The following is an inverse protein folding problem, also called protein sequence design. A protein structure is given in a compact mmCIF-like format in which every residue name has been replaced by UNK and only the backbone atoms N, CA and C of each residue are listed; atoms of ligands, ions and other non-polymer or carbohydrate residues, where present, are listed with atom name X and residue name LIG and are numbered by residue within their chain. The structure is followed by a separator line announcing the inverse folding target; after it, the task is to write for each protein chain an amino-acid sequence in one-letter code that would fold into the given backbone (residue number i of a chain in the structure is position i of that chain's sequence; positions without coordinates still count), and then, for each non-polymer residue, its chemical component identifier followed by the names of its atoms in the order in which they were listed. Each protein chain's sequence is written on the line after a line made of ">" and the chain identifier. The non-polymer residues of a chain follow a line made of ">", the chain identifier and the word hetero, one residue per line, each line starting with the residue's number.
data_IF_264706633353
#
_entry.id   IF_264706633353
#
_cell.length_a   1.000
_cell.length_b   1.000
_cell.length_c   1.000
_cell.angle_alpha   90.00
_cell.angle_beta   90.00
_cell.angle_gamma   90.00
#
_symmetry.space_group_name_H-M   'P 1'
#
loop_
_entity.id
_entity.type
_entity.pdbx_description
1 polymer ?
#
# COMPACT_ATOMS: atom_id res chain seq x y z
N UNK A 1 26.89 -12.69 16.50
CA UNK A 1 24.98 -12.93 15.61
C UNK A 1 24.46 -11.35 15.14
N UNK A 2 24.49 -11.40 13.62
CA UNK A 2 23.93 -10.20 13.59
C UNK A 2 22.37 -10.58 13.93
N UNK A 3 22.22 -9.47 14.61
CA UNK A 3 20.65 -8.96 15.21
C UNK A 3 19.58 -9.29 14.49
N UNK A 4 18.81 -10.34 14.08
CA UNK A 4 17.65 -10.49 13.46
C UNK A 4 17.10 -9.44 12.97
N UNK A 5 17.14 -8.37 12.32
CA UNK A 5 15.83 -6.95 11.95
C UNK A 5 14.88 -7.61 11.69
N UNK A 6 13.86 -6.81 12.84
CA UNK A 6 12.39 -7.57 12.27
C UNK A 6 11.90 -6.98 11.04
N UNK A 7 11.21 -7.72 10.49
CA UNK A 7 10.02 -6.99 9.15
C UNK A 7 8.98 -6.55 9.55
N UNK A 8 8.71 -5.63 9.19
CA UNK A 8 6.39 -5.57 8.88
C UNK A 8 6.45 -5.13 7.66
N UNK A 9 5.77 -6.28 7.07
CA UNK A 9 5.34 -5.85 5.56
C UNK A 9 3.85 -5.08 5.36
N UNK A 10 5.10 -3.69 5.20
CA UNK A 10 3.71 -2.62 5.17
C UNK A 10 2.82 -2.50 3.85
N UNK A 11 2.70 -3.36 3.32
CA UNK A 11 1.51 -3.84 2.16
C UNK A 11 0.97 -5.04 1.78
N UNK A 12 0.05 -5.33 2.49
CA UNK A 12 -0.35 -6.70 2.05
C UNK A 12 -2.04 -6.61 1.79
N UNK A 13 -3.03 -7.57 1.31
CA UNK A 13 -4.18 -7.67 0.99
C UNK A 13 -4.71 -9.34 1.22
N UNK A 14 -5.51 -8.92 2.06
CA UNK A 14 -6.27 -10.86 2.58
C UNK A 14 -7.78 -10.78 2.08
N UNK A 15 -7.92 -11.53 1.87
CA UNK A 15 -9.66 -11.87 1.79
C UNK A 15 -9.90 -13.48 1.39
N UNK A 16 -10.98 -13.25 2.59
CA UNK A 16 -11.68 -15.10 2.48
C UNK A 16 -12.20 -15.46 1.61
N UNK A 17 -12.38 -16.93 1.44
CA UNK A 17 -12.83 -17.42 -0.13
C UNK A 17 -14.35 -17.25 0.12
N UNK A 18 -14.95 -16.65 1.12
CA UNK A 18 -16.50 -16.35 1.08
C UNK A 18 -17.05 -15.12 0.45
N UNK A 19 -15.88 -14.07 0.25
CA UNK A 19 -16.26 -12.82 0.01
C UNK A 19 -15.64 -12.44 -1.25
N UNK A 20 -15.36 -13.50 -2.00
CA UNK A 20 -14.96 -12.98 -3.48
C UNK A 20 -15.68 -12.36 -4.62
N UNK A 21 -16.72 -12.81 -4.44
CA UNK A 21 -17.50 -11.84 -5.41
C UNK A 21 -18.24 -10.77 -4.67
N UNK A 22 -17.23 -10.20 -3.93
CA UNK A 22 -17.70 -8.55 -3.32
C UNK A 22 -16.37 -7.49 -3.68
N UNK A 23 -15.51 -8.70 -4.41
CA UNK A 23 -14.32 -7.64 -4.89
C UNK A 23 -14.42 -7.03 -6.26
N UNK A 24 -14.32 -5.99 -6.47
CA UNK A 24 -14.71 -5.45 -8.02
C UNK A 24 -13.75 -5.72 -9.23
N UNK A 25 -12.38 -6.37 -8.96
CA UNK A 25 -11.81 -6.31 -9.87
C UNK A 25 -11.29 -8.01 -10.56
N UNK A 26 -12.06 -9.29 -9.01
CA UNK A 26 -12.24 -10.58 -9.52
C UNK A 26 -12.83 -10.76 -9.97
N UNK A 27 -12.65 -11.40 -11.57
CA UNK A 27 -13.25 -12.21 -12.31
C UNK A 27 -13.35 -13.81 -11.80
N UNK A 28 -14.35 -14.30 -12.69
CA UNK A 28 -14.17 -16.01 -12.67
C UNK A 28 -12.49 -16.43 -12.87
N UNK A 29 -11.97 -16.33 -13.95
CA UNK A 29 -10.55 -16.31 -14.37
C UNK A 29 -9.71 -15.70 -13.82
N UNK A 30 -9.95 -14.75 -12.85
CA UNK A 30 -8.74 -14.14 -12.45
C UNK A 30 -8.09 -15.16 -11.17
N UNK A 31 -6.50 -15.29 -12.00
CA UNK A 31 -5.63 -16.17 -10.95
C UNK A 31 -6.03 -16.03 -9.11
N UNK A 32 -6.06 -14.91 -9.02
CA UNK A 32 -6.36 -14.93 -7.62
C UNK A 32 -7.27 -14.88 -6.68
N UNK A 33 -8.20 -15.56 -7.56
CA UNK A 33 -10.05 -15.89 -7.34
C UNK A 33 -9.77 -17.23 -6.52
N UNK A 34 -9.35 -17.32 -5.35
CA UNK A 34 -9.13 -18.36 -4.30
C UNK A 34 -8.66 -17.57 -2.97
N UNK A 35 -9.22 -18.10 -1.80
CA UNK A 35 -8.26 -17.53 -0.64
C UNK A 35 -7.31 -17.39 -0.49
N UNK A 36 -7.38 -16.16 0.35
CA UNK A 36 -5.91 -15.16 0.17
C UNK A 36 -5.99 -15.16 1.99
N UNK A 37 -5.62 -15.87 2.64
CA UNK A 37 -5.85 -15.26 4.19
C UNK A 37 -4.51 -15.45 5.19
N UNK A 38 -4.25 -15.38 6.57
CA UNK A 38 -3.23 -15.66 7.25
C UNK A 38 -2.50 -17.02 6.87
N UNK A 39 -3.41 -18.23 6.90
CA UNK A 39 -2.50 -19.50 6.43
C UNK A 39 -1.50 -19.31 5.21
N UNK A 40 -2.26 -18.70 4.17
CA UNK A 40 -1.32 -18.70 2.77
C UNK A 40 -0.06 -17.63 2.92
N UNK A 41 -1.12 -16.51 3.58
CA UNK A 41 0.25 -15.63 3.39
C UNK A 41 1.62 -16.45 4.68
N UNK A 42 1.36 -17.02 5.91
CA UNK A 42 2.30 -17.30 6.40
C UNK A 42 3.32 -18.56 6.00
N UNK A 43 2.17 -19.41 4.94
CA UNK A 43 3.21 -19.96 3.77
C UNK A 43 4.46 -19.38 3.13
N UNK A 44 3.58 -18.40 2.29
CA UNK A 44 4.46 -16.77 1.48
C UNK A 44 5.68 -16.66 2.05
N UNK A 45 5.51 -16.32 3.48
CA UNK A 45 6.77 -15.77 3.85
C UNK A 45 7.28 -16.64 4.94
N UNK A 46 7.61 -17.95 4.85
CA UNK A 46 7.89 -18.69 5.97
C UNK A 46 9.55 -18.24 6.10
N UNK A 47 10.08 -18.47 5.74
CA UNK A 47 11.55 -18.42 5.74
C UNK A 47 11.99 -17.12 6.15
N UNK A 48 11.31 -16.32 6.39
CA UNK A 48 11.47 -15.01 6.71
C UNK A 48 11.05 -14.30 8.19
N UNK A 49 9.67 -15.23 8.28
CA UNK A 49 8.72 -15.15 9.40
C UNK A 49 8.30 -13.40 9.44
N UNK A 50 7.71 -12.60 8.98
CA UNK A 50 7.41 -11.29 9.55
C UNK A 50 6.76 -11.23 10.90
N UNK A 51 7.47 -10.05 11.71
CA UNK A 51 6.60 -9.58 12.89
C UNK A 51 5.24 -8.91 12.79
N UNK A 52 5.35 -8.36 11.74
CA UNK A 52 3.85 -8.25 11.25
C UNK A 52 3.69 -7.65 10.36
N UNK A 53 2.31 -7.52 9.88
CA UNK A 53 1.98 -6.63 8.25
C UNK A 53 1.13 -5.42 8.47
N UNK A 54 0.88 -4.72 7.67
CA UNK A 54 -0.31 -3.33 7.57
C UNK A 54 -1.19 -4.22 6.27
N UNK A 55 -1.98 -4.11 6.73
CA UNK A 55 -3.08 -4.44 5.55
C UNK A 55 -3.84 -3.15 5.42
N UNK A 56 -4.19 -3.38 3.71
CA UNK A 56 -4.74 -2.31 3.14
C UNK A 56 -6.07 -3.02 2.41
N UNK A 57 -6.70 -2.56 1.90
CA UNK A 57 -8.21 -2.34 1.51
C UNK A 57 -7.99 -3.34 0.26
N UNK A 58 -9.28 -4.26 -0.35
CA UNK A 58 -8.56 -5.07 -1.42
C UNK A 58 -9.80 -4.42 -2.65
N UNK A 59 -10.06 -3.41 -2.79
CA UNK A 59 -11.08 -2.67 -3.58
C UNK A 59 -12.16 -3.63 -4.39
N UNK A 60 -12.98 -3.35 -2.89
CA UNK A 60 -14.41 -3.91 -2.72
C UNK A 60 -15.53 -3.28 -3.39
N UNK A 61 -16.42 -3.75 -4.37
CA UNK A 61 -17.12 -3.27 -4.64
C UNK A 61 -18.09 -2.04 -4.02
N UNK A 62 -18.54 -1.36 -4.48
CA UNK A 62 -19.03 0.06 -3.71
C UNK A 62 -19.77 1.12 -4.78
N UNK A 63 -20.82 1.88 -4.14
CA UNK A 63 -21.11 3.06 -5.01
C UNK A 63 -21.08 4.14 -3.99
N UNK A 64 -20.54 5.27 -4.37
CA UNK A 64 -20.17 6.24 -3.77
C UNK A 64 -21.77 7.01 -3.76
N UNK A 65 -22.66 7.44 -4.65
CA UNK A 65 -23.95 7.57 -4.58
C UNK A 65 -25.14 7.24 -3.90
N UNK A 66 -25.00 6.04 -3.71
CA UNK A 66 -25.68 5.35 -2.72
C UNK A 66 -25.13 5.23 -1.20
N UNK A 67 -23.73 5.65 -1.28
CA UNK A 67 -23.37 5.63 0.07
C UNK A 67 -23.26 7.03 0.49
N UNK A 68 -23.10 7.77 -0.17
CA UNK A 68 -23.40 9.38 0.41
C UNK A 68 -25.03 9.94 1.06
N UNK A 69 -25.73 8.89 0.56
CA UNK A 69 -27.43 9.19 0.17
C UNK A 69 -27.96 8.36 1.82
N UNK A 70 -27.52 7.29 2.07
CA UNK A 70 -27.93 6.21 2.78
C UNK A 70 -27.41 5.35 3.97
N UNK A 71 -25.60 5.18 3.43
CA UNK A 71 -24.82 4.47 3.44
C UNK A 71 -24.84 2.68 3.10
N UNK A 72 -25.86 2.59 2.25
CA UNK A 72 -25.86 1.45 1.13
C UNK A 72 -24.81 1.00 0.32
N UNK A 73 -24.11 1.72 -0.68
CA UNK A 73 -22.86 1.61 -1.25
C UNK A 73 -21.80 1.30 -0.80
N UNK A 74 -21.85 1.24 0.92
CA UNK A 74 -20.63 1.44 1.70
C UNK A 74 -20.69 0.26 2.19
N UNK A 75 -21.32 -0.90 1.82
CA UNK A 75 -21.73 -2.12 2.73
C UNK A 75 -20.71 -3.17 2.47
N UNK A 76 -19.81 -3.59 1.35
CA UNK A 76 -18.84 -4.67 1.39
C UNK A 76 -17.45 -4.21 1.77
N UNK A 77 -17.15 -2.62 1.29
CA UNK A 77 -16.25 -2.05 2.25
C UNK A 77 -15.67 -2.15 4.04
N UNK A 78 -17.09 -1.74 4.63
CA UNK A 78 -17.63 -2.13 5.91
C UNK A 78 -17.32 -3.63 5.92
N UNK A 79 -17.75 -4.42 5.58
CA UNK A 79 -17.72 -5.88 5.56
C UNK A 79 -16.08 -6.25 5.60
N UNK A 80 -15.22 -5.73 4.63
CA UNK A 80 -13.70 -5.94 5.19
C UNK A 80 -13.45 -5.56 6.25
N UNK A 81 -13.76 -4.23 6.91
CA UNK A 81 -13.19 -3.71 8.51
C UNK A 81 -14.37 -4.89 9.55
N UNK A 82 -15.04 -5.58 9.16
CA UNK A 82 -15.77 -6.50 10.02
C UNK A 82 -14.79 -7.75 10.03
N UNK A 83 -14.68 -8.31 8.77
CA UNK A 83 -13.36 -9.50 8.51
C UNK A 83 -11.80 -9.42 9.48
N UNK A 84 -11.62 -8.15 9.39
CA UNK A 84 -10.17 -7.79 9.44
C UNK A 84 -10.05 -7.66 11.76
N UNK A 85 -11.03 -7.19 11.57
CA UNK A 85 -11.82 -6.95 13.37
C UNK A 85 -11.43 -8.45 13.54
N UNK A 86 -12.38 -9.33 13.32
CA UNK A 86 -12.72 -11.06 13.50
C UNK A 86 -10.74 -11.54 13.27
N UNK A 87 -9.77 -10.97 12.69
CA UNK A 87 -8.41 -11.29 12.50
C UNK A 87 -7.78 -10.67 13.84
N UNK A 88 -7.97 -9.36 14.24
CA UNK A 88 -6.83 -8.70 15.03
C UNK A 88 -7.26 -9.02 16.30
N UNK A 89 -8.73 -9.59 16.74
CA UNK A 89 -9.71 -10.17 17.94
C UNK A 89 -9.54 -11.54 18.34
N UNK A 90 -8.59 -12.10 17.43
CA UNK A 90 -8.59 -13.88 17.65
C UNK A 90 -9.75 -14.33 16.99
N UNK A 91 -10.70 -13.82 16.86
CA UNK A 91 -12.35 -14.44 16.54
C UNK A 91 -12.46 -14.96 15.35
N UNK A 92 -11.90 -15.81 14.79
CA UNK A 92 -12.01 -16.52 13.48
C UNK A 92 -13.92 -17.43 13.02
N UNK A 93 -13.90 -16.65 11.93
CA UNK A 93 -15.20 -18.18 11.91
C UNK A 93 -13.91 -19.58 11.05
N UNK A 94 -15.47 -20.31 11.08
CA UNK A 94 -14.90 -21.75 10.00
C UNK A 94 -14.31 -21.28 8.95
N UNK A 95 -13.48 -21.40 7.90
CA UNK A 95 -12.86 -21.41 6.70
C UNK A 95 -12.31 -19.80 6.48
N UNK A 96 -11.92 -19.29 7.16
CA UNK A 96 -11.49 -17.79 7.02
C UNK A 96 -9.88 -17.72 6.79
N UNK A 97 -9.10 -18.88 7.21
CA UNK A 97 -7.88 -19.31 6.89
C UNK A 97 -6.71 -18.68 8.15
N UNK A 98 -7.58 -18.29 9.36
CA UNK A 98 -6.79 -17.79 10.40
C UNK A 98 -7.22 -18.17 11.78
N UNK A 99 -6.13 -18.17 13.00
CA UNK A 99 -6.04 -18.54 14.09
C UNK A 99 -6.47 -17.43 14.68
N UNK A 100 -6.82 -17.65 16.65
CA UNK A 100 -6.64 -16.84 17.29
C UNK A 100 -5.16 -16.12 17.79
N UNK A 101 -3.99 -17.38 17.12
CA UNK A 101 -2.71 -17.14 17.45
C UNK A 101 -2.24 -15.92 16.36
N UNK A 102 -2.75 -15.61 15.50
CA UNK A 102 -2.86 -14.71 14.44
C UNK A 102 -3.15 -13.92 14.38
N UNK A 103 -3.45 -13.04 15.80
CA UNK A 103 -4.41 -11.60 16.19
C UNK A 103 -3.20 -10.70 16.08
N UNK A 104 -1.81 -10.82 17.03
CA UNK A 104 -0.89 -9.99 16.60
C UNK A 104 -0.11 -9.43 15.80
N UNK A 105 -0.33 -10.01 13.98
CA UNK A 105 0.42 -9.86 13.42
C UNK A 105 -0.22 -8.39 12.56
N UNK A 106 -1.42 -8.29 12.62
CA UNK A 106 -2.21 -7.47 11.84
C UNK A 106 -1.34 -6.39 12.91
N UNK A 107 -0.61 -5.18 12.01
CA UNK A 107 -0.25 -4.32 13.59
C UNK A 107 -1.01 -3.48 12.74
N UNK A 108 -1.49 -2.97 12.00
CA UNK A 108 -2.54 -1.88 11.72
C UNK A 108 -3.19 -2.45 9.88
N UNK A 109 -4.21 -1.33 9.82
CA UNK A 109 -5.15 -1.34 8.68
C UNK A 109 -5.67 -0.40 8.46
N UNK A 110 -5.63 -0.21 6.87
CA UNK A 110 -5.75 0.72 6.08
C UNK A 110 -6.96 0.27 5.07
N UNK A 111 -8.71 0.80 5.34
CA UNK A 111 -9.80 0.64 5.00
C UNK A 111 -9.70 1.45 3.71
N UNK A 112 -10.86 1.23 2.75
CA UNK A 112 -11.34 1.91 2.05
C UNK A 112 -11.88 2.95 2.41
N UNK A 113 -12.15 4.16 1.63
CA UNK A 113 -12.60 5.71 1.87
C UNK A 113 -13.04 6.25 1.05
N UNK A 114 -14.33 6.85 1.02
CA UNK A 114 -15.25 7.64 -0.14
C UNK A 114 -14.60 8.78 -0.41
N UNK A 115 -13.34 9.39 -0.86
CA UNK A 115 -12.71 10.70 -0.91
C UNK A 115 -13.74 11.39 -1.56
N UNK A 116 -13.62 10.65 -2.79
CA UNK A 116 -14.47 11.59 -3.77
C UNK A 116 -15.87 12.24 -3.74
N UNK A 117 -16.21 11.96 -2.45
CA UNK A 117 -17.75 12.27 -1.66
C UNK A 117 -17.55 13.16 -0.69
N UNK A 118 -16.39 13.72 -1.04
CA UNK A 118 -16.01 14.75 0.25
C UNK A 118 -16.06 14.44 1.99
N UNK A 119 -15.56 16.18 2.56
CA UNK A 119 -14.99 15.71 4.05
C UNK A 119 -16.68 15.09 4.74
N UNK A 120 -17.69 15.47 4.33
CA UNK A 120 -18.98 15.13 5.45
C UNK A 120 -19.16 13.61 5.37
N UNK A 121 -19.40 13.15 3.53
CA UNK A 121 -19.43 11.64 3.05
C UNK A 121 -18.15 11.11 4.19
N UNK A 122 -16.99 11.89 4.22
CA UNK A 122 -15.54 11.14 5.07
C UNK A 122 -16.05 10.89 6.45
N UNK A 123 -16.53 12.09 6.92
CA UNK A 123 -16.76 11.84 8.26
C UNK A 123 -17.64 10.77 8.80
N UNK A 124 -18.59 11.13 8.11
CA UNK A 124 -20.16 9.63 8.29
C UNK A 124 -19.17 8.27 8.08
N UNK A 125 -18.55 7.93 7.12
CA UNK A 125 -18.07 6.85 7.00
C UNK A 125 -16.52 6.63 8.12
N UNK A 126 -16.20 7.38 8.11
CA UNK A 126 -15.43 7.03 9.52
C UNK A 126 -15.62 6.28 10.54
N UNK A 127 -17.11 7.54 11.13
CA UNK A 127 -17.91 6.92 12.33
C UNK A 127 -18.06 5.59 12.38
N UNK A 128 -19.03 5.31 10.67
CA UNK A 128 -19.60 3.72 10.16
C UNK A 128 -17.98 2.75 10.55
N UNK A 129 -16.80 3.04 10.12
CA UNK A 129 -15.74 2.25 10.16
C UNK A 129 -15.11 1.98 11.72
N UNK A 130 -15.47 3.15 12.08
CA UNK A 130 -15.36 2.75 14.16
C UNK A 130 -16.01 1.93 14.58
N UNK A 131 -17.74 2.22 14.31
CA UNK A 131 -18.85 1.29 14.68
C UNK A 131 -18.08 0.03 14.43
N UNK A 132 -17.78 -0.63 12.84
CA UNK A 132 -17.99 -1.31 12.36
C UNK A 132 -16.67 -2.86 13.23
N UNK A 133 -15.47 -1.36 13.77
CA UNK A 133 -13.56 -1.82 13.76
C UNK A 133 -14.31 -2.48 15.15
N UNK A 134 -14.49 -1.38 16.41
CA UNK A 134 -15.26 -1.65 17.39
C UNK A 134 -13.61 -1.77 18.18
N UNK A 135 -13.15 -2.50 18.64
CA UNK A 135 -11.95 -2.92 19.53
C UNK A 135 -10.68 -2.89 19.26
N UNK A 136 -11.13 -3.19 17.75
CA UNK A 136 -9.49 -3.14 16.72
C UNK A 136 -9.66 -1.02 15.74
N UNK A 137 -10.32 -1.09 16.59
CA UNK A 137 -10.31 0.97 15.84
C UNK A 137 -8.94 1.24 15.89
N UNK A 138 -8.02 1.25 17.35
CA UNK A 138 -6.72 1.60 17.36
C UNK A 138 -5.87 1.60 16.36
N UNK A 139 -6.36 0.13 15.72
CA UNK A 139 -5.32 -0.50 14.64
C UNK A 139 -5.76 0.51 13.39
N UNK A 140 -6.75 1.05 13.11
CA UNK A 140 -7.10 1.86 11.80
C UNK A 140 -6.34 3.11 11.89
N UNK A 141 -5.03 3.34 11.14
CA UNK A 141 -3.77 3.94 11.11
C UNK A 141 -3.81 5.34 9.35
N UNK A 142 -5.08 4.98 8.79
CA UNK A 142 -5.24 6.06 7.31
C UNK A 142 -6.48 4.94 6.92
N UNK A 143 -6.39 5.44 5.09
CA UNK A 143 -7.35 5.38 4.80
C UNK A 143 -7.12 5.13 3.06
N UNK A 144 -7.55 4.62 2.47
CA UNK A 144 -7.03 4.42 0.83
C UNK A 144 -8.52 4.72 -0.03
N UNK A 145 -7.75 5.49 -1.25
CA UNK A 145 -9.21 5.17 -2.29
C UNK A 145 -8.20 4.68 -3.49
N UNK A 146 -7.91 3.88 -3.94
CA UNK A 146 -7.79 3.03 -5.25
C UNK A 146 -7.77 4.24 -6.75
N UNK A 147 -6.45 4.76 -6.43
CA UNK A 147 -6.64 6.10 -8.10
C UNK A 147 -6.25 5.96 -9.18
N UNK A 148 -5.45 4.61 -9.30
CA UNK A 148 -4.89 3.81 -10.67
C UNK A 148 -5.58 3.95 -11.67
N UNK A 149 -6.60 3.60 -11.60
CA UNK A 149 -7.63 3.16 -12.89
C UNK A 149 -8.55 4.17 -13.00
N UNK A 150 -9.27 5.59 -12.08
CA UNK A 150 -9.90 6.54 -12.21
C UNK A 150 -9.05 7.53 -13.38
N UNK A 151 -10.49 7.99 -13.89
CA UNK A 151 -9.66 9.13 -14.74
C UNK A 151 -9.14 10.58 -14.05
N UNK A 152 -8.57 11.05 -15.06
CA UNK A 152 -7.70 12.06 -14.81
C UNK A 152 -8.69 13.44 -14.04
N UNK A 153 -7.90 14.22 -12.99
CA UNK A 153 -8.51 15.22 -12.03
C UNK A 153 -9.37 14.58 -11.16
N UNK A 154 -10.14 13.23 -11.09
CA UNK A 154 -10.06 12.66 -9.69
C UNK A 154 -9.79 13.20 -8.71
N UNK A 155 -8.52 13.18 -8.22
CA UNK A 155 -7.90 13.33 -7.61
C UNK A 155 -7.52 14.89 -6.77
N UNK A 156 -8.12 15.60 -7.50
CA UNK A 156 -7.65 17.23 -8.25
C UNK A 156 -9.39 17.93 -7.63
N UNK A 157 -10.27 17.72 -7.69
CA UNK A 157 -11.83 17.35 -7.16
C UNK A 157 -11.35 18.67 -5.89
N UNK A 158 -12.14 19.19 -5.80
CA UNK A 158 -11.73 19.99 -4.19
C UNK A 158 -12.78 19.38 -3.09
N UNK A 159 -14.15 18.90 -3.92
CA UNK A 159 -14.59 17.85 -2.64
C UNK A 159 -13.49 16.01 -2.30
N UNK A 160 -12.08 15.93 -3.28
CA UNK A 160 -11.24 15.10 -2.66
C UNK A 160 -10.04 15.81 -2.33
N UNK A 161 -9.92 16.96 -2.18
CA UNK A 161 -8.58 17.91 -1.36
C UNK A 161 -9.78 18.31 0.04
N UNK A 162 -10.80 18.36 0.46
CA UNK A 162 -11.19 18.41 1.64
C UNK A 162 -11.37 17.53 2.45
N UNK A 163 -11.42 16.36 1.67
CA UNK A 163 -11.27 15.08 2.25
C UNK A 163 -9.87 14.90 2.76
N UNK A 164 -8.64 14.65 1.71
CA UNK A 164 -7.58 14.65 2.66
C UNK A 164 -6.89 15.27 3.36
N UNK A 165 -7.91 16.76 3.89
CA UNK A 165 -7.26 18.28 4.79
C UNK A 165 -8.09 17.41 6.19
N UNK A 166 -9.31 16.47 5.32
CA UNK A 166 -9.61 15.73 7.06
C UNK A 166 -9.36 14.69 7.59
N UNK A 167 -8.46 14.37 6.61
CA UNK A 167 -7.73 12.95 7.46
C UNK A 167 -6.76 13.66 8.30
N UNK A 168 -5.96 14.45 7.74
CA UNK A 168 -5.02 15.12 8.06
C UNK A 168 -5.48 15.47 9.45
N UNK A 169 -6.03 16.14 9.81
CA UNK A 169 -6.99 16.75 11.04
C UNK A 169 -7.18 16.03 11.98
N UNK A 170 -7.45 14.78 11.75
CA UNK A 170 -8.03 13.31 11.83
C UNK A 170 -6.74 12.39 12.77
N UNK A 171 -5.63 13.10 12.46
CA UNK A 171 -4.16 11.99 12.41
C UNK A 171 -4.48 10.62 11.74
N UNK A 172 -5.25 10.70 10.08
CA UNK A 172 -5.07 9.71 9.62
C UNK A 172 -4.54 9.81 8.30
N UNK A 173 -3.39 9.07 8.06
CA UNK A 173 -2.41 8.94 6.36
C UNK A 173 -3.53 8.54 5.39
N UNK A 174 -2.58 8.96 4.48
CA UNK A 174 -3.44 8.54 3.38
C UNK A 174 -2.35 7.58 2.42
N UNK A 175 -3.18 6.53 1.89
CA UNK A 175 -2.45 5.39 0.96
C UNK A 175 -2.47 5.67 -0.15
N UNK A 176 -1.76 6.53 -0.86
CA UNK A 176 -1.78 6.65 -2.21
C UNK A 176 -1.04 5.57 -3.62
N UNK A 177 -2.06 5.40 -4.27
CA UNK A 177 -2.12 4.32 -5.21
C UNK A 177 -2.38 5.02 -6.85
N UNK A 178 -1.14 4.96 -7.28
CA UNK A 178 -1.68 5.77 -8.93
C UNK A 178 -0.58 4.70 -9.77
N UNK A 179 -0.93 4.94 -11.10
CA UNK A 179 0.19 3.78 -12.14
C UNK A 179 0.88 4.22 -13.16
N UNK A 180 1.54 4.82 -13.09
CA UNK A 180 2.29 5.96 -14.52
C UNK A 180 2.73 5.08 -15.41
N UNK A 181 2.57 3.27 -15.26
CA UNK A 181 3.09 2.55 -16.28
C UNK A 181 2.12 3.02 -17.16
N UNK A 182 0.60 2.60 -16.64
CA UNK A 182 -0.60 2.58 -17.93
C UNK A 182 -1.43 4.27 -18.11
N UNK A 183 -0.71 4.88 -16.69
CA UNK A 183 -1.47 6.60 -17.42
C UNK A 183 -0.84 7.60 -17.28
N UNK A 184 0.81 7.22 -17.52
CA UNK A 184 1.00 8.05 -18.13
C UNK A 184 2.07 8.84 -16.85
N UNK A 185 2.78 10.40 -17.44
CA UNK A 185 2.78 11.40 -17.19
C UNK A 185 2.31 12.56 -16.28
N UNK A 186 1.21 12.19 -16.71
CA UNK A 186 -0.40 12.83 -16.19
C UNK A 186 -0.72 12.80 -14.91
N UNK A 187 -1.09 11.60 -14.62
CA UNK A 187 -0.98 10.95 -12.92
C UNK A 187 -0.41 11.81 -12.00
N UNK A 188 1.04 11.68 -12.74
CA UNK A 188 2.07 11.86 -11.74
C UNK A 188 2.03 13.49 -11.27
N UNK A 189 1.81 14.52 -12.48
CA UNK A 189 1.70 15.28 -12.33
C UNK A 189 0.35 15.58 -11.30
N UNK A 190 -0.53 15.20 -11.15
CA UNK A 190 -1.87 15.46 -10.61
C UNK A 190 -1.36 15.13 -8.95
N UNK A 191 -0.51 13.88 -8.66
CA UNK A 191 -0.40 13.69 -7.56
C UNK A 191 0.57 14.98 -6.84
N UNK A 192 1.33 15.52 -7.44
CA UNK A 192 2.22 16.30 -6.90
C UNK A 192 0.98 17.36 -6.96
N UNK A 193 0.14 17.87 -7.81
CA UNK A 193 -0.84 19.26 -7.57
C UNK A 193 -1.53 18.63 -6.11
N UNK A 194 -2.04 17.39 -6.22
CA UNK A 194 -3.13 17.31 -4.94
C UNK A 194 -2.30 17.24 -3.56
N UNK A 195 -1.22 16.65 -3.83
CA UNK A 195 -0.38 16.81 -2.55
C UNK A 195 -0.10 18.55 -2.02
N UNK A 196 0.14 19.28 -2.64
CA UNK A 196 0.28 20.71 -2.35
C UNK A 196 -1.06 21.23 -2.34
N UNK A 197 -2.19 21.46 -3.50
CA UNK A 197 -3.52 21.84 -2.91
C UNK A 197 -3.76 20.93 -1.09
N UNK A 198 -3.65 19.43 -0.88
CA UNK A 198 -3.88 19.19 0.21
C UNK A 198 -3.19 19.62 1.45
N UNK A 199 -2.16 20.18 1.23
CA UNK A 199 -1.24 20.56 2.43
C UNK A 199 -1.17 22.58 2.46
N UNK A 200 -1.62 22.91 1.16
CA UNK A 200 -2.34 24.56 1.18
C UNK A 200 -3.16 25.17 2.56
N UNK A 201 -2.54 25.93 3.05
CA UNK A 201 -3.57 26.85 3.99
C UNK A 201 -3.47 25.40 5.12
N UNK A 202 -2.77 24.61 5.60
CA UNK A 202 -3.03 23.54 6.86
C UNK A 202 -1.64 23.61 7.48
N UNK A 203 -2.53 23.92 8.76
CA UNK A 203 -0.74 23.81 9.81
C UNK A 203 -0.19 22.51 9.74
N UNK A 204 1.04 22.54 10.27
CA UNK A 204 2.15 21.73 10.02
C UNK A 204 1.76 20.39 10.90
N UNK A 205 0.97 20.45 11.82
CA UNK A 205 0.93 19.18 13.03
C UNK A 205 -0.32 18.24 11.93
N UNK A 206 -0.96 19.38 10.89
CA UNK A 206 -2.34 18.83 10.90
C UNK A 206 -2.71 18.35 9.01
N UNK A 207 -0.93 18.55 8.63
CA UNK A 207 -1.26 17.82 7.24
C UNK A 207 -1.37 16.47 6.75
N UNK A 208 -1.91 16.21 6.22
CA UNK A 208 -1.99 14.83 6.20
C UNK A 208 -0.54 14.04 5.20
N UNK A 209 -0.51 12.78 6.02
CA UNK A 209 0.71 11.90 5.41
C UNK A 209 0.21 10.87 4.42
N UNK A 210 1.43 10.98 3.70
CA UNK A 210 0.81 10.18 2.06
C UNK A 210 2.17 9.20 2.36
N UNK A 211 1.34 7.80 1.94
CA UNK A 211 2.64 6.71 2.03
C UNK A 211 2.04 6.15 -0.08
N UNK A 212 3.30 6.35 -0.56
CA UNK A 212 3.49 6.14 -1.92
C UNK A 212 3.46 4.91 -2.04
N UNK A 213 2.49 4.24 -2.59
CA UNK A 213 2.34 2.45 -2.90
C UNK A 213 3.35 2.31 -4.65
N UNK A 214 4.05 1.71 -4.03
CA UNK A 214 4.66 1.08 -5.54
C UNK A 214 5.38 1.62 -6.47
N UNK A 215 6.15 2.33 -5.48
CA UNK A 215 6.78 3.61 -6.47
C UNK A 215 6.31 4.28 -7.56
N UNK A 216 5.12 4.62 -7.53
CA UNK A 216 4.10 5.08 -8.29
C UNK A 216 3.93 4.46 -9.41
N UNK A 217 4.31 2.95 -9.39
CA UNK A 217 4.35 2.20 -10.38
C UNK A 217 4.94 2.65 -11.91
N UNK A 218 6.27 2.51 -11.89
CA UNK A 218 6.86 2.71 -13.00
C UNK A 218 6.93 1.81 -13.86
N UNK A 219 7.02 2.03 -15.10
CA UNK A 219 7.35 1.08 -16.31
C UNK A 219 8.95 0.43 -16.14
N UNK A 220 8.68 -0.44 -15.66
CA UNK A 220 9.87 -1.37 -15.39
C UNK A 220 10.31 -2.59 -16.66
N UNK A 221 9.50 -2.01 -17.80
CA UNK A 221 9.72 -2.72 -19.26
C UNK A 221 11.10 -1.87 -19.86
N UNK A 222 11.39 -1.01 -19.46
CA UNK A 222 12.36 0.09 -20.50
C UNK A 222 13.59 -0.41 -20.27
N UNK A 223 14.42 -0.31 -20.90
CA UNK A 223 15.65 -1.18 -20.93
C UNK A 223 16.63 -0.02 -21.10
N UNK A 224 16.82 0.84 -21.98
CA UNK A 224 17.46 2.34 -21.65
C UNK A 224 16.60 3.26 -21.20
N UNK A 225 16.99 3.45 -19.96
CA UNK A 225 16.43 4.33 -18.88
C UNK A 225 16.47 5.66 -19.19
N UNK A 226 18.10 6.21 -19.30
CA UNK A 226 18.90 7.45 -19.56
C UNK A 226 17.66 8.23 -21.08
N UNK A 227 17.56 7.76 -21.71
CA UNK A 227 16.92 7.83 -22.81
C UNK A 227 15.23 7.95 -23.06
N UNK A 228 14.41 7.06 -22.42
CA UNK A 228 13.28 7.43 -21.92
C UNK A 228 12.73 8.65 -21.15
N UNK A 229 11.78 8.92 -21.97
CA UNK A 229 10.80 10.24 -21.69
C UNK A 229 9.98 9.55 -20.60
N UNK A 230 9.64 8.45 -20.58
CA UNK A 230 8.69 7.97 -19.59
C UNK A 230 9.40 7.65 -18.09
N UNK A 231 11.23 6.53 -17.95
CA UNK A 231 11.75 6.64 -16.81
C UNK A 231 12.10 8.68 -16.21
N UNK A 232 12.36 9.78 -17.57
CA UNK A 232 12.61 10.86 -16.89
C UNK A 232 11.25 11.66 -15.72
N UNK A 233 10.45 11.15 -16.45
CA UNK A 233 9.07 12.16 -16.38
C UNK A 233 8.80 11.42 -14.87
N UNK A 234 8.95 9.69 -14.47
CA UNK A 234 8.76 9.29 -13.45
C UNK A 234 9.77 9.83 -12.42
N UNK A 235 11.17 9.61 -12.59
CA UNK A 235 12.29 10.22 -12.16
C UNK A 235 12.44 11.52 -11.49
N UNK A 236 11.48 12.51 -12.14
CA UNK A 236 11.32 13.72 -11.93
C UNK A 236 10.51 13.98 -10.85
N UNK A 237 8.86 13.15 -10.93
CA UNK A 237 7.92 12.85 -10.16
C UNK A 237 8.83 12.56 -8.56
N UNK A 238 9.34 11.78 -8.45
CA UNK A 238 9.52 10.73 -7.50
C UNK A 238 10.63 11.93 -6.49
N UNK A 239 11.88 12.40 -7.20
CA UNK A 239 12.17 13.51 -6.56
C UNK A 239 11.52 14.69 -6.04
N UNK A 240 10.72 14.78 -6.85
CA UNK A 240 9.49 16.00 -6.37
C UNK A 240 8.69 15.70 -5.02
N UNK A 241 8.12 14.60 -5.15
CA UNK A 241 7.04 14.19 -4.06
C UNK A 241 8.53 13.79 -2.32
N UNK A 242 9.74 13.60 -2.65
CA UNK A 242 10.52 13.50 -1.97
C UNK A 242 10.71 14.57 -0.82
N UNK A 243 10.52 16.03 -1.51
CA UNK A 243 10.74 17.09 -1.19
C UNK A 243 9.68 17.96 -0.10
N UNK A 244 8.67 16.71 0.07
CA UNK A 244 7.03 17.20 0.87
C UNK A 244 7.96 15.70 2.46
N UNK A 245 8.04 16.43 3.47
CA UNK A 245 8.32 15.75 4.47
C UNK A 245 7.43 14.88 4.87
N UNK A 246 6.40 14.84 4.50
CA UNK A 246 5.17 14.18 4.82
C UNK A 246 4.42 12.80 3.72
N UNK A 247 5.75 12.96 3.37
CA UNK A 247 5.60 11.73 2.08
C UNK A 247 6.49 10.50 2.21
N UNK A 248 6.63 9.22 2.29
CA UNK A 248 6.72 8.14 2.76
C UNK A 248 6.27 6.99 1.23
N UNK A 249 7.36 6.24 1.11
CA UNK A 249 7.19 5.35 -0.43
C UNK A 249 7.59 4.10 0.14
N UNK A 250 6.70 3.08 -0.45
CA UNK A 250 6.45 1.58 -0.20
C UNK A 250 7.13 0.95 -1.19
N UNK A 251 8.57 -0.18 -1.25
CA UNK A 251 9.06 -0.51 -1.56
C UNK A 251 8.51 -1.90 -2.48
N UNK A 252 7.53 -1.85 -3.80
CA UNK A 252 6.51 -3.17 -3.47
C UNK A 252 6.18 -3.05 -5.22
N UNK A 253 5.29 -4.27 -5.63
CA UNK A 253 4.36 -3.92 -6.56
C UNK A 253 5.36 -3.61 -7.80
N UNK A 254 6.72 -4.37 -7.90
CA UNK A 254 7.22 -4.33 -9.28
C UNK A 254 7.26 -5.45 -10.02
N UNK A 255 6.65 -6.52 -9.71
CA UNK A 255 6.61 -7.23 -10.47
C UNK A 255 5.47 -7.30 -11.94
N UNK A 256 4.21 -6.72 -11.27
CA UNK A 256 3.48 -6.55 -12.43
C UNK A 256 3.54 -5.76 -13.37
N UNK A 257 4.80 -4.54 -13.08
CA UNK A 257 5.37 -3.55 -13.96
C UNK A 257 6.05 -3.74 -14.73
N UNK A 258 6.38 -5.39 -14.34
CA UNK A 258 7.78 -6.13 -15.66
C UNK A 258 7.40 -6.86 -16.70
N UNK A 259 7.73 -7.09 -17.38
CA UNK A 259 7.67 -7.92 -18.63
C UNK A 259 7.96 -9.27 -17.78
N UNK A 260 7.05 -10.61 -18.99
CA UNK A 260 6.83 -11.75 -18.34
C UNK A 260 8.09 -12.52 -18.39
N UNK A 261 9.29 -12.02 -19.07
CA UNK A 261 10.26 -12.39 -19.56
C UNK A 261 11.33 -12.52 -18.60
N UNK A 262 10.77 -11.13 -18.03
CA UNK A 262 11.66 -11.14 -16.98
C UNK A 262 11.23 -10.84 -15.11
N UNK A 263 10.00 -11.04 -14.91
CA UNK A 263 10.08 -11.48 -13.68
C UNK A 263 10.02 -13.05 -13.25
N UNK A 264 10.20 -13.69 -14.50
CA UNK A 264 10.48 -15.54 -14.25
C UNK A 264 12.13 -15.27 -13.68
N UNK A 265 13.14 -14.32 -14.40
CA UNK A 265 14.40 -15.13 -14.22
C UNK A 265 14.48 -15.21 -12.45
N UNK A 266 15.55 -14.99 -12.29
CA UNK A 266 16.42 -14.95 -10.89
C UNK A 266 16.17 -13.32 -10.28
N UNK A 267 15.93 -13.97 -8.95
CA UNK A 267 16.72 -12.37 -8.26
C UNK A 267 17.50 -10.99 -8.64
N UNK A 268 18.65 -12.15 -8.51
CA UNK A 268 19.79 -11.27 -8.96
C UNK A 268 19.63 -10.51 -10.42
N UNK A 269 19.27 -11.48 -11.54
CA UNK A 269 19.07 -10.88 -12.93
C UNK A 269 17.75 -9.45 -12.99
N UNK A 270 16.54 -9.78 -12.05
CA UNK A 270 15.67 -8.78 -11.98
C UNK A 270 16.13 -7.38 -11.22
N UNK A 271 17.04 -7.88 -10.00
CA UNK A 271 17.16 -6.80 -9.60
C UNK A 271 18.88 -5.61 -10.40
N UNK A 272 19.40 -6.63 -11.38
CA UNK A 272 20.59 -5.82 -12.13
C UNK A 272 19.60 -5.01 -13.54
N UNK A 273 18.08 -5.49 -14.09
CA UNK A 273 17.46 -4.84 -14.70
C UNK A 273 16.60 -3.88 -14.32
N UNK A 274 16.14 -3.71 -12.56
CA UNK A 274 15.49 -2.66 -12.42
C UNK A 274 16.06 -1.77 -11.03
N UNK A 275 17.78 -1.67 -10.79
CA UNK A 275 18.05 -1.37 -9.72
C UNK A 275 17.97 0.26 -10.40
N UNK A 276 18.12 0.80 -11.92
CA UNK A 276 18.17 2.33 -11.65
C UNK A 276 17.10 2.61 -10.61
N UNK A 277 15.70 2.39 -11.23
CA UNK A 277 14.58 2.91 -10.30
C UNK A 277 14.79 2.51 -8.86
N UNK A 278 15.35 1.09 -8.20
CA UNK A 278 15.64 1.48 -6.86
C UNK A 278 16.46 2.08 -6.40
N UNK A 279 17.42 2.50 -7.04
CA UNK A 279 18.27 3.74 -6.76
C UNK A 279 17.91 5.05 -6.66
N UNK A 280 16.83 5.21 -7.67
CA UNK A 280 15.89 6.91 -7.56
C UNK A 280 15.17 6.99 -6.70
N UNK A 281 14.73 5.91 -5.79
CA UNK A 281 13.99 5.96 -5.06
C UNK A 281 14.93 6.00 -3.38
N UNK A 282 15.69 5.41 -3.23
CA UNK A 282 16.84 5.77 -2.62
C UNK A 282 17.52 6.81 -2.00
N UNK A 283 18.04 7.67 -3.20
CA UNK A 283 18.57 8.56 -3.34
C UNK A 283 17.64 10.03 -3.24
N UNK A 284 16.02 9.52 -3.47
CA UNK A 284 15.25 10.42 -3.11
C UNK A 284 14.38 10.60 -1.45
N UNK A 285 14.61 9.39 -1.02
CA UNK A 285 13.36 9.61 -0.10
C UNK A 285 14.68 9.07 1.45
N UNK A 286 15.54 8.51 1.07
CA UNK A 286 16.57 8.13 2.17
C UNK A 286 15.66 6.56 2.41
N UNK A 287 17.13 5.98 3.48
CA UNK A 287 16.64 4.57 4.20
C UNK A 287 15.05 5.04 5.29
N UNK A 288 14.76 6.20 6.08
CA UNK A 288 14.11 6.97 6.83
C UNK A 288 12.97 7.13 5.93
N UNK A 289 12.67 6.94 5.08
CA UNK A 289 11.14 6.90 4.71
C UNK A 289 10.65 6.39 3.33
N UNK A 290 11.27 5.21 3.52
CA UNK A 290 11.21 3.89 2.57
C UNK A 290 11.01 2.59 3.71
N UNK A 291 9.96 1.93 3.12
CA UNK A 291 9.60 0.72 3.76
C UNK A 291 9.53 -0.24 2.90
N UNK A 292 9.60 -1.58 3.09
CA UNK A 292 9.44 -3.12 2.17
C UNK A 292 8.25 -2.92 2.75
N UNK A 293 7.52 -3.24 1.41
CA UNK A 293 6.45 -4.26 1.57
C UNK A 293 6.14 -5.15 0.35
N UNK A 294 5.65 -6.61 0.14
CA UNK A 294 5.65 -7.31 -0.56
C UNK A 294 4.39 -6.85 -1.49
N UNK A 295 3.15 -6.42 -1.54
CA UNK A 295 2.29 -6.51 -1.85
C UNK A 295 1.35 -7.99 -2.57
N UNK A 296 1.70 -8.46 -1.21
CA UNK A 296 0.85 -10.01 -1.25
C UNK A 296 -0.30 -9.66 -0.75
N UNK A 297 -1.17 -10.58 -2.13
CA UNK A 297 -0.91 -11.87 -2.98
C UNK A 297 -0.73 -11.29 -4.27
N UNK A 298 -1.14 -10.18 -4.12
CA UNK A 298 -0.55 -9.37 -5.94
C UNK A 298 0.31 -9.91 -6.76
N UNK A 299 1.22 -9.57 -5.54
CA UNK A 299 3.12 -9.95 -6.53
C UNK A 299 3.23 -11.40 -6.60
N UNK A 300 2.38 -12.44 -6.32
CA UNK A 300 2.45 -13.80 -6.93
C UNK A 300 1.61 -14.05 -8.56
N UNK A 301 1.14 -12.78 -9.02
CA UNK A 301 0.42 -13.30 -10.39
C UNK A 301 1.71 -13.46 -11.34
N UNK A 302 1.48 -14.07 -12.08
CA UNK A 302 2.99 -14.51 -12.79
C UNK A 302 4.30 -14.38 -12.32
N UNK A 303 4.48 -14.92 -11.37
CA UNK A 303 5.78 -15.33 -10.60
C UNK A 303 5.39 -16.69 -9.85
N UNK A 304 4.53 -16.65 -9.37
CA UNK A 304 4.26 -18.13 -8.15
C UNK A 304 4.28 -17.50 -6.89
N UNK A 305 4.31 -18.99 -5.64
CA UNK A 305 4.67 -18.65 -4.62
C UNK A 305 5.77 -18.03 -4.21
N UNK A 306 6.60 -18.30 -4.58
CA UNK A 306 8.11 -17.53 -3.85
C UNK A 306 8.33 -16.23 -4.27
N UNK A 307 7.45 -15.32 -5.02
CA UNK A 307 7.28 -14.02 -4.90
C UNK A 307 7.69 -13.02 -3.94
N UNK A 308 7.13 -13.11 -2.86
CA UNK A 308 7.64 -13.05 -0.97
C UNK A 308 8.73 -12.95 -1.37
N UNK A 309 9.30 -13.86 -1.02
CA UNK A 309 10.67 -14.33 -1.28
C UNK A 309 11.38 -13.75 -2.09
N UNK A 310 11.35 -13.59 -3.29
CA UNK A 310 12.23 -12.96 -4.23
C UNK A 310 11.79 -11.43 -4.18
N UNK A 311 11.21 -10.77 -3.65
CA UNK A 311 10.80 -9.43 -4.01
C UNK A 311 11.92 -9.34 -2.78
N UNK A 312 11.60 -9.62 -1.40
CA UNK A 312 12.38 -9.77 -0.21
C UNK A 312 14.04 -9.37 -0.69
N UNK A 313 14.52 -10.99 -1.57
CA UNK A 313 16.21 -10.80 -1.76
C UNK A 313 16.64 -9.31 -2.89
N UNK A 314 15.37 -9.02 -3.40
CA UNK A 314 15.60 -7.55 -4.47
C UNK A 314 16.11 -6.05 -3.12
N UNK A 315 15.38 -6.70 -2.38
CA UNK A 315 15.19 -5.33 -1.99
C UNK A 315 16.76 -5.65 -0.71
N UNK A 316 17.12 -6.99 0.12
CA UNK A 316 18.18 -7.22 0.97
C UNK A 316 19.31 -6.65 -0.33
N UNK A 317 19.70 -6.38 -1.97
CA UNK A 317 20.22 -6.65 -2.48
C UNK A 317 20.30 -5.01 -2.86
N UNK A 318 19.73 -4.31 -2.92
CA UNK A 318 19.61 -3.03 -2.53
C UNK A 318 20.23 -2.17 -1.56
N UNK A 319 19.79 -3.12 -0.60
CA UNK A 319 20.71 -2.67 0.99
C UNK A 319 22.04 -2.79 0.92
N UNK A 320 22.31 -3.88 0.70
CA UNK A 320 23.75 -4.60 0.44
C UNK A 320 24.42 -3.72 -0.62
N UNK A 321 23.72 -3.53 -1.76
CA UNK A 321 24.57 -2.16 -2.80
C UNK A 321 25.14 -0.80 -2.77
N UNK A 322 23.99 -0.44 -2.22
CA UNK A 322 23.63 1.01 -1.53
C UNK A 322 25.19 0.76 0.13
N UNK A 323 25.63 -0.19 0.50
CA UNK A 323 26.83 -0.04 1.62
C UNK A 323 25.56 0.30 2.79
N UNK A 324 24.55 0.26 3.31
CA UNK A 324 23.48 0.46 4.28
C UNK A 324 24.00 -0.33 5.54
N UNK A 325 24.05 0.77 6.50
CA UNK A 325 24.68 0.24 8.20
C UNK A 325 23.41 -0.23 8.42
N UNK A 326 23.21 -1.45 9.72
CA UNK A 326 22.00 -1.87 9.96
C UNK A 326 21.34 -0.95 10.91
N UNK A 327 21.32 0.14 11.01
CA UNK A 327 20.27 1.18 11.61
C UNK A 327 19.03 1.67 10.39
N UNK A 328 20.32 1.70 9.36
CA UNK A 328 19.35 2.36 8.00
C UNK A 328 18.37 0.71 7.39
N UNK A 329 18.86 -0.23 7.07
CA UNK A 329 18.31 -1.43 7.39
C UNK A 329 17.16 -1.61 7.92
N UNK A 330 17.30 -1.58 9.66
CA UNK A 330 16.18 -1.37 10.53
C UNK A 330 14.96 -0.69 9.88
N UNK A 331 15.21 0.79 9.55
CA UNK A 331 14.01 1.66 9.08
C UNK A 331 13.75 1.19 8.06
N UNK A 332 14.26 0.79 7.01
CA UNK A 332 13.72 0.02 5.10
C UNK A 332 12.80 -1.48 6.02
N UNK A 333 13.05 -2.44 6.95
CA UNK A 333 12.26 -3.34 7.27
C UNK A 333 11.42 -3.37 8.04
N UNK A 334 11.45 -2.31 9.10
CA UNK A 334 10.45 -1.94 9.92
C UNK A 334 10.01 -0.32 10.71
N UNK A 335 10.95 0.06 10.79
CA UNK A 335 10.95 1.28 11.62
C UNK A 335 10.39 2.45 10.81
N UNK A 336 10.15 2.73 9.69
CA UNK A 336 9.90 3.57 8.31
C UNK A 336 8.51 3.21 8.58
N UNK A 337 7.81 2.04 8.76
CA UNK A 337 6.47 1.44 8.55
C UNK A 337 6.11 2.03 10.10
N UNK A 338 6.19 1.63 10.69
CA UNK A 338 5.88 1.95 12.25
C UNK A 338 6.05 2.98 12.48
N UNK A 339 7.42 4.33 11.98
CA UNK A 339 6.92 5.95 11.91
C UNK A 339 5.73 6.53 11.62
N UNK A 340 5.61 6.18 9.93
CA UNK A 340 4.73 6.85 9.06
C UNK A 340 2.72 6.29 9.85
N UNK A 341 2.97 5.12 9.70
CA UNK A 341 1.61 5.11 10.30
C UNK A 341 1.32 4.87 11.76
N UNK A 342 2.14 5.76 12.72
CA UNK A 342 2.11 5.92 13.68
C UNK A 342 1.76 5.18 14.98
N UNK A 343 2.67 3.71 14.80
CA UNK A 343 2.66 2.52 15.64
C UNK A 343 3.74 2.32 16.26
N UNK A 344 2.94 2.73 17.56
CA UNK A 344 3.79 2.91 18.88
C UNK A 344 4.51 1.56 19.44
N UNK A 345 3.80 0.70 19.30
CA UNK A 345 4.48 -0.97 19.78
C UNK A 345 3.80 -1.94 18.93
N UNK A 346 5.12 -2.95 18.25
CA UNK A 346 4.84 -4.02 17.28
C UNK A 346 5.99 -4.92 17.44
#
# INVERSE_FOLDING_TARGET
>A
MADDIPIIDAHIHLFPESELDTLAWCTPEHPLRKQHSLEEYKAASEDSTPKGFIFVETDRKNDLEAGEKDGSGWKYPLQEVSWLKRIITGQPKPGEGHTEADASLCVAYIPWAPLPSGAAAMEKYIDLVKQEAGESWPKVRGFRYLLQDKPNGTMLTDKFIESLKLLGRKGFVFDLGVDQHNRGRAQLEEVVEMIDRAHEGVPEDQKVTFIINHMCKPDLSIYHTQASPSYIAWRTAIFTLSKCSRTYVKLSGGFPEMPESLRQRPAADIFDAISPWLSVVLAAFGPARIMFASDWPVCTVGVGDQAWQKWKKLVDRLCWMASLEDADKRMIWAGTALKAYGIEDA
#
